data_IF_249497764607
#
_entry.id   IF_249497764607
#
_cell.length_a   1.000
_cell.length_b   1.000
_cell.length_c   1.000
_cell.angle_alpha   90.00
_cell.angle_beta   90.00
_cell.angle_gamma   90.00
#
_symmetry.space_group_name_H-M   'P 1'
#
loop_
_entity.id
_entity.type
_entity.pdbx_description
1 polymer ?
#
# COMPACT_ATOMS: atom_id res chain seq x y z
N UNK A 1 -5.77 -19.35 -28.84
CA UNK A 1 -5.65 -18.51 -27.55
C UNK A 1 -6.82 -18.02 -27.56
N UNK A 2 -7.43 -18.41 -26.17
CA UNK A 2 -9.00 -17.67 -25.66
C UNK A 2 -8.36 -16.35 -25.07
N UNK A 3 -8.81 -15.42 -26.26
CA UNK A 3 -9.10 -14.06 -25.54
C UNK A 3 -10.12 -13.90 -24.58
N UNK A 4 -9.97 -12.69 -23.50
CA UNK A 4 -11.26 -12.22 -22.50
C UNK A 4 -10.72 -10.38 -23.10
N UNK A 5 -11.85 -10.38 -22.85
CA UNK A 5 -12.05 -8.93 -22.78
C UNK A 5 -12.64 -8.35 -21.75
N UNK A 6 -11.78 -7.28 -21.27
CA UNK A 6 -11.79 -6.35 -19.72
C UNK A 6 -12.48 -5.04 -20.09
N UNK A 7 -13.69 -4.84 -19.65
CA UNK A 7 -14.14 -3.25 -20.26
C UNK A 7 -13.33 -2.33 -19.07
N UNK A 8 -12.69 -1.18 -19.27
CA UNK A 8 -11.94 -0.13 -18.45
C UNK A 8 -12.66 1.08 -18.88
N UNK A 9 -14.15 1.22 -19.81
CA UNK A 9 -14.48 2.27 -19.43
C UNK A 9 -14.54 3.48 -18.74
N UNK A 10 -14.86 3.22 -17.32
CA UNK A 10 -14.54 3.65 -15.94
C UNK A 10 -13.27 4.26 -15.73
N UNK A 11 -12.18 4.33 -17.25
CA UNK A 11 -10.65 4.85 -16.74
C UNK A 11 -10.95 5.39 -17.90
N UNK A 12 -11.85 6.04 -19.04
CA UNK A 12 -12.09 6.72 -20.09
C UNK A 12 -11.11 5.87 -21.24
N UNK A 13 -11.04 4.26 -21.39
CA UNK A 13 -10.41 3.46 -22.18
C UNK A 13 -12.01 2.49 -22.75
N UNK A 14 -11.06 1.96 -23.65
CA UNK A 14 -11.76 1.04 -24.43
C UNK A 14 -11.86 -0.04 -23.73
N UNK A 15 -12.49 -1.28 -24.15
CA UNK A 15 -12.26 -3.00 -23.98
C UNK A 15 -11.08 -3.07 -24.17
N UNK A 16 -9.92 -3.81 -23.24
CA UNK A 16 -8.77 -4.59 -23.18
C UNK A 16 -8.93 -5.67 -23.69
N UNK A 17 -8.28 -6.17 -24.50
CA UNK A 17 -8.07 -7.75 -24.80
C UNK A 17 -7.06 -8.40 -24.08
N UNK A 18 -6.78 -9.05 -23.39
CA UNK A 18 -6.16 -9.94 -22.56
C UNK A 18 -6.37 -11.62 -23.32
N UNK A 19 -4.87 -12.18 -22.63
CA UNK A 19 -4.98 -13.59 -23.32
C UNK A 19 -4.40 -14.41 -21.78
N UNK A 20 -4.42 -15.90 -22.10
CA UNK A 20 -3.82 -16.83 -20.75
C UNK A 20 -2.50 -16.90 -21.58
N UNK A 21 -1.64 -16.05 -22.04
CA UNK A 21 -0.29 -16.89 -22.12
C UNK A 21 0.83 -16.98 -21.45
N UNK A 22 1.86 -17.41 -21.37
CA UNK A 22 2.42 -17.85 -20.33
C UNK A 22 3.18 -16.52 -19.82
N UNK A 23 3.36 -15.38 -20.87
CA UNK A 23 3.75 -14.27 -20.74
C UNK A 23 2.99 -13.25 -20.21
N UNK A 24 1.43 -13.17 -19.94
CA UNK A 24 0.37 -12.63 -19.28
C UNK A 24 0.44 -12.83 -17.77
N UNK A 25 0.57 -14.49 -17.55
CA UNK A 25 0.42 -15.46 -16.52
C UNK A 25 1.51 -14.35 -15.70
N UNK A 26 2.77 -14.85 -16.51
CA UNK A 26 3.69 -13.65 -15.46
C UNK A 26 3.76 -12.24 -14.90
N UNK A 27 3.12 -11.79 -15.87
CA UNK A 27 3.46 -10.16 -15.47
C UNK A 27 2.47 -9.93 -14.50
N UNK A 28 1.21 -10.74 -14.90
CA UNK A 28 -0.32 -10.59 -13.57
C UNK A 28 0.21 -11.34 -12.00
N UNK A 29 1.25 -12.28 -12.38
CA UNK A 29 2.24 -12.80 -11.15
C UNK A 29 3.21 -11.68 -10.32
N UNK A 30 3.50 -10.88 -11.55
CA UNK A 30 4.70 -9.77 -10.98
C UNK A 30 3.54 -8.76 -10.78
N UNK A 31 3.20 -7.97 -11.26
CA UNK A 31 1.74 -6.95 -10.46
C UNK A 31 1.46 -7.28 -8.59
N UNK A 32 0.89 -8.69 -8.84
CA UNK A 32 0.17 -9.02 -7.18
C UNK A 32 2.03 -9.32 -5.69
N UNK A 33 3.02 -9.64 -6.76
CA UNK A 33 4.29 -9.67 -6.06
C UNK A 33 4.16 -8.32 -5.68
N UNK A 34 4.47 -7.08 -6.46
CA UNK A 34 4.84 -5.84 -6.49
C UNK A 34 3.90 -5.50 -5.07
N UNK A 35 2.53 -5.69 -5.15
CA UNK A 35 1.59 -5.16 -4.44
C UNK A 35 1.82 -5.50 -3.16
N UNK A 36 1.83 -6.49 -3.14
CA UNK A 36 2.21 -7.34 -1.39
C UNK A 36 3.61 -6.94 -1.42
N UNK A 37 4.69 -7.28 -1.77
CA UNK A 37 6.07 -6.40 -1.03
C UNK A 37 5.38 -4.63 -0.69
N UNK A 38 5.11 -3.79 -0.83
CA UNK A 38 4.54 -2.49 -0.80
C UNK A 38 3.61 -2.86 0.01
N UNK A 39 2.43 -3.03 0.30
CA UNK A 39 1.96 -3.35 1.85
C UNK A 39 2.63 -4.34 3.04
N UNK A 40 3.57 -4.73 2.60
CA UNK A 40 4.69 -5.52 3.79
C UNK A 40 5.18 -4.73 4.11
N UNK A 41 6.44 -3.61 3.14
CA UNK A 41 6.96 -2.42 3.67
C UNK A 41 6.15 -1.32 4.43
N UNK A 42 5.09 -1.51 4.07
CA UNK A 42 4.44 -0.58 5.10
C UNK A 42 3.89 -0.68 6.15
N UNK A 43 3.63 -2.29 6.22
CA UNK A 43 3.41 -2.68 7.78
C UNK A 43 4.46 -2.58 8.79
N UNK A 44 5.80 -2.92 7.82
CA UNK A 44 7.12 -3.30 8.43
C UNK A 44 7.23 -2.04 9.29
N UNK A 45 7.07 -0.98 8.34
CA UNK A 45 7.45 0.43 8.47
C UNK A 45 6.63 1.00 9.80
N UNK A 46 5.24 0.64 9.81
CA UNK A 46 4.21 1.32 10.99
C UNK A 46 4.87 0.13 12.37
N UNK A 47 5.51 -1.30 12.10
CA UNK A 47 5.11 -1.93 13.15
C UNK A 47 6.85 -1.43 13.99
N UNK A 48 7.48 -0.95 13.32
CA UNK A 48 9.12 -0.28 13.53
C UNK A 48 8.71 0.68 14.16
N UNK A 49 7.77 1.88 13.73
CA UNK A 49 7.51 3.16 14.43
C UNK A 49 6.66 3.00 15.87
N UNK A 50 5.96 1.60 15.79
CA UNK A 50 5.35 1.30 16.77
C UNK A 50 6.07 1.04 18.07
N UNK A 51 7.03 -0.05 18.06
CA UNK A 51 8.41 -0.15 18.70
C UNK A 51 9.30 0.86 18.95
N UNK A 52 9.58 1.67 18.42
CA UNK A 52 10.32 3.09 18.29
C UNK A 52 9.46 3.78 19.21
N UNK A 53 8.35 4.30 19.15
CA UNK A 53 7.47 5.02 19.71
C UNK A 53 7.56 4.58 21.23
N UNK A 54 7.55 3.41 21.13
CA UNK A 54 7.70 2.45 23.25
C UNK A 54 8.71 2.78 23.37
N UNK A 55 10.16 2.56 22.45
CA UNK A 55 11.02 3.02 23.16
C UNK A 55 11.33 3.98 23.79
N UNK A 56 10.74 5.03 22.85
CA UNK A 56 10.97 6.51 23.11
C UNK A 56 10.50 7.07 24.58
N UNK A 57 9.31 6.50 24.65
CA UNK A 57 8.29 6.76 25.98
C UNK A 57 8.85 6.04 27.60
N UNK A 58 10.09 5.16 27.15
CA UNK A 58 10.60 4.48 28.28
C UNK A 58 12.07 5.02 28.39
N UNK A 59 12.97 5.87 27.72
CA UNK A 59 14.04 6.75 27.84
C UNK A 59 14.31 7.12 28.85
N UNK A 60 15.18 7.41 29.82
CA UNK A 60 15.24 8.02 30.87
C UNK A 60 16.95 8.54 30.78
N UNK A 61 17.07 9.97 30.66
CA UNK A 61 17.81 10.98 31.05
C UNK A 61 18.82 10.17 31.65
N UNK A 62 18.64 9.80 32.93
CA UNK A 62 19.70 9.11 34.08
C UNK A 62 20.87 8.10 33.56
N UNK A 63 20.27 7.64 32.18
CA UNK A 63 20.93 6.68 31.73
C UNK A 63 21.66 6.61 30.81
N UNK A 64 23.04 6.42 30.43
CA UNK A 64 23.71 6.70 29.35
C UNK A 64 23.59 5.90 27.67
N UNK A 65 22.98 4.92 28.49
CA UNK A 65 22.26 4.04 27.54
C UNK A 65 21.16 4.26 26.92
N UNK A 66 19.97 4.70 27.44
CA UNK A 66 19.30 5.63 26.37
C UNK A 66 19.66 6.79 25.80
N UNK A 67 20.63 7.45 26.64
CA UNK A 67 21.17 8.44 25.95
C UNK A 67 21.50 8.19 24.02
N UNK A 68 22.40 7.17 24.21
CA UNK A 68 22.70 6.26 22.66
C UNK A 68 21.11 6.10 22.22
N UNK A 69 20.41 5.33 22.66
CA UNK A 69 19.28 5.43 21.95
C UNK A 69 18.40 6.14 21.37
N UNK A 70 18.58 7.03 22.33
CA UNK A 70 17.75 8.38 21.57
C UNK A 70 18.88 9.13 20.63
N UNK A 71 20.16 8.68 20.41
CA UNK A 71 20.65 9.25 19.66
C UNK A 71 20.35 8.86 18.34
N UNK A 72 20.97 7.37 18.85
CA UNK A 72 20.50 6.26 17.17
C UNK A 72 18.72 6.76 16.70
N UNK A 73 17.87 6.91 17.20
CA UNK A 73 16.52 7.69 17.31
C UNK A 73 16.33 8.74 16.10
N UNK A 74 17.26 9.74 16.68
CA UNK A 74 17.47 10.85 16.35
C UNK A 74 17.73 11.12 14.64
N UNK A 75 19.11 10.03 14.33
CA UNK A 75 19.54 9.75 13.27
C UNK A 75 19.03 8.80 12.14
N UNK A 76 17.78 7.80 12.92
CA UNK A 76 16.83 7.03 11.97
C UNK A 76 15.71 8.29 11.62
N UNK A 77 16.00 8.84 12.13
CA UNK A 77 14.15 10.00 12.04
C UNK A 77 14.71 11.58 11.42
N UNK A 78 15.88 11.69 11.79
CA UNK A 78 16.45 12.82 11.10
C UNK A 78 15.97 14.02 12.04
N UNK A 79 16.11 13.85 12.86
CA UNK A 79 15.61 14.82 13.65
C UNK A 79 16.61 15.74 14.95
N UNK A 80 17.95 14.90 14.47
CA UNK A 80 19.17 15.57 15.39
C UNK A 80 19.53 16.93 15.44
N UNK A 81 19.49 17.82 16.58
CA UNK A 81 19.79 19.21 16.79
C UNK A 81 21.32 19.76 16.58
N UNK A 82 22.03 18.19 16.93
CA UNK A 82 23.60 18.45 16.62
C UNK A 82 24.51 18.83 18.22
N UNK A 83 23.43 18.27 19.17
CA UNK A 83 23.83 18.42 20.88
C UNK A 83 23.25 17.02 21.22
N UNK A 84 23.92 16.99 22.37
CA UNK A 84 23.46 16.29 23.31
C UNK A 84 23.09 17.07 24.84
N UNK A 85 22.89 18.17 25.21
CA UNK A 85 23.09 18.78 25.98
C UNK A 85 22.20 18.39 26.98
N UNK A 86 22.13 17.72 27.98
CA UNK A 86 20.67 16.90 28.79
C UNK A 86 19.71 18.47 29.01
N UNK A 87 19.53 19.48 29.44
CA UNK A 87 18.96 20.40 29.23
C UNK A 87 17.83 20.63 27.75
N UNK A 88 18.16 20.02 26.33
CA UNK A 88 17.22 19.85 25.51
C UNK A 88 16.71 18.11 25.40
N UNK A 89 17.44 17.44 26.44
CA UNK A 89 16.30 16.01 26.55
C UNK A 89 15.04 16.13 25.91
N UNK A 90 13.90 16.81 26.79
CA UNK A 90 12.62 16.56 26.71
C UNK A 90 12.51 17.34 25.11
N UNK A 91 13.41 18.18 24.63
CA UNK A 91 12.84 18.43 23.05
C UNK A 91 13.44 17.93 21.96
N UNK A 92 14.38 16.96 22.81
CA UNK A 92 14.89 16.01 21.58
C UNK A 92 13.90 14.64 20.91
N UNK A 93 13.51 14.32 22.45
CA UNK A 93 12.33 12.92 22.63
C UNK A 93 11.54 13.64 22.04
N UNK A 94 10.50 15.19 22.05
CA UNK A 94 9.44 15.46 22.09
C UNK A 94 9.91 16.30 19.95
N UNK A 95 10.88 16.12 19.41
CA UNK A 95 11.28 16.05 18.01
C UNK A 95 10.95 14.67 17.25
N UNK A 96 11.72 13.83 17.67
CA UNK A 96 11.73 12.22 17.67
C UNK A 96 9.84 11.78 17.67
N UNK A 97 9.58 12.16 18.83
CA UNK A 97 7.75 11.89 18.48
C UNK A 97 7.00 12.43 17.61
N UNK A 98 7.30 13.41 17.37
CA UNK A 98 6.56 14.20 16.22
C UNK A 98 7.11 13.52 14.86
N UNK A 99 8.13 13.22 14.47
CA UNK A 99 8.63 12.95 13.41
C UNK A 99 7.92 11.14 13.25
N UNK A 100 7.97 10.42 14.28
CA UNK A 100 7.34 9.02 14.51
C UNK A 100 5.95 9.13 14.18
N UNK A 101 4.92 9.85 15.10
CA UNK A 101 3.72 10.03 15.01
C UNK A 101 2.79 10.03 14.03
N UNK A 102 3.01 10.50 12.77
CA UNK A 102 2.06 9.96 11.62
C UNK A 102 2.42 8.76 11.37
N UNK A 103 3.23 7.39 11.30
CA UNK A 103 3.84 6.76 11.13
C UNK A 103 3.12 5.75 12.16
N UNK A 104 2.53 6.33 13.49
CA UNK A 104 1.76 5.45 14.17
C UNK A 104 0.45 5.30 14.28
N UNK A 105 0.25 6.92 14.03
CA UNK A 105 -1.27 7.02 14.27
C UNK A 105 -2.24 6.63 12.61
N UNK A 106 -1.61 5.67 11.90
CA UNK A 106 -2.33 5.03 11.10
C UNK A 106 -3.23 3.97 11.20
N UNK A 107 -4.55 3.74 10.91
CA UNK A 107 -5.31 2.68 10.97
C UNK A 107 -5.60 1.57 9.80
N UNK A 108 -4.75 2.61 8.59
CA UNK A 108 -5.21 2.13 6.92
C UNK A 108 -3.94 1.96 6.43
N UNK A 109 -3.59 2.07 4.78
CA UNK A 109 -2.88 2.66 4.43
C UNK A 109 -2.34 4.25 3.97
N UNK A 110 -1.18 4.46 4.03
CA UNK A 110 -0.60 5.38 3.82
C UNK A 110 -0.93 6.11 2.81
N UNK A 111 -1.50 7.55 2.66
CA UNK A 111 -1.76 7.97 1.39
C UNK A 111 -0.36 8.04 -0.18
N UNK A 112 0.25 7.55 0.85
CA UNK A 112 2.23 7.34 -0.32
C UNK A 112 2.13 5.69 -0.61
N UNK A 113 1.18 4.77 0.17
CA UNK A 113 1.11 3.47 0.26
C UNK A 113 0.08 3.48 -1.18
N UNK A 114 -0.93 3.91 -0.86
CA UNK A 114 -2.05 3.64 -1.40
C UNK A 114 -1.35 4.23 -3.04
N UNK A 115 -1.07 5.36 -3.16
CA UNK A 115 -0.47 5.93 -4.20
C UNK A 115 0.14 5.04 -5.00
N UNK A 116 1.97 4.54 -4.37
CA UNK A 116 2.57 3.81 -4.85
C UNK A 116 1.72 2.40 -5.85
N UNK A 117 0.65 1.82 -4.80
CA UNK A 117 -0.30 0.87 -5.28
C UNK A 117 -0.90 1.18 -6.55
N UNK A 118 -1.72 2.33 -6.65
CA UNK A 118 -2.33 2.55 -8.04
C UNK A 118 -1.65 2.86 -8.91
N UNK A 119 -0.10 3.81 -8.91
CA UNK A 119 0.73 3.93 -9.72
C UNK A 119 1.35 2.36 -10.53
N UNK A 120 1.59 1.12 -9.77
CA UNK A 120 1.57 -0.24 -10.31
C UNK A 120 0.48 -0.80 -11.12
N UNK A 121 -0.45 -0.10 -10.67
CA UNK A 121 -1.92 -1.07 -11.30
C UNK A 121 -2.49 0.24 -12.42
N UNK A 122 -1.51 0.97 -12.35
CA UNK A 122 -2.06 1.75 -13.74
C UNK A 122 -0.78 1.63 -14.38
N UNK A 123 0.52 1.40 -14.70
CA UNK A 123 1.62 0.73 -15.14
C UNK A 123 1.18 -0.11 -16.12
N UNK A 124 0.27 -1.80 -15.08
CA UNK A 124 0.13 -2.26 -15.63
C UNK A 124 -1.14 -2.30 -16.85
N UNK A 125 -2.33 -1.45 -16.49
CA UNK A 125 -3.18 -1.28 -17.28
C UNK A 125 -2.71 -0.69 -18.69
N UNK A 126 -1.75 0.56 -18.30
CA UNK A 126 -1.25 0.87 -19.64
C UNK A 126 -0.51 -0.02 -20.58
N UNK A 127 0.33 -0.98 -20.25
CA UNK A 127 1.04 -1.94 -20.72
C UNK A 127 0.16 -3.28 -21.29
N UNK A 128 -0.99 -3.18 -20.91
CA UNK A 128 -2.16 -4.12 -21.53
C UNK A 128 -2.81 -3.66 -22.30
N UNK A 129 -3.03 -2.15 -22.13
CA UNK A 129 -3.99 -1.41 -23.13
C UNK A 129 -3.26 -0.92 -24.46
N UNK A 130 -1.43 -1.06 -24.50
CA UNK A 130 -1.02 -0.38 -25.34
C UNK A 130 -0.95 1.19 -25.39
N UNK A 131 -1.25 1.70 -24.68
CA UNK A 131 -1.19 3.40 -24.39
C UNK A 131 0.21 3.87 -23.61
N UNK A 132 0.55 4.99 -24.22
CA UNK A 132 1.78 5.77 -23.31
C UNK A 132 1.34 7.14 -22.48
N UNK A 133 2.40 7.63 -21.81
CA UNK A 133 2.38 7.37 -20.12
C UNK A 133 1.93 8.73 -19.45
N UNK A 134 1.84 9.76 -20.38
CA UNK A 134 2.45 11.38 -19.61
C UNK A 134 0.84 11.75 -19.41
N UNK A 135 -0.19 11.46 -20.25
CA UNK A 135 -1.69 12.29 -20.07
C UNK A 135 -2.21 11.85 -18.86
N UNK A 136 -2.37 10.29 -18.62
CA UNK A 136 -3.25 9.62 -17.58
C UNK A 136 -2.71 9.60 -16.21
N UNK A 137 -1.29 10.20 -16.00
CA UNK A 137 -0.70 10.43 -14.59
C UNK A 137 -0.76 11.98 -14.34
N UNK A 138 -0.81 12.79 -15.43
CA UNK A 138 -1.14 13.96 -15.02
C UNK A 138 -2.92 14.17 -14.49
N UNK A 139 -3.46 13.42 -14.87
CA UNK A 139 -5.16 13.21 -14.99
C UNK A 139 -4.87 12.80 -13.30
N UNK A 140 -4.41 11.67 -13.62
CA UNK A 140 -4.18 11.41 -11.92
C UNK A 140 -4.16 11.87 -10.50
N UNK A 141 -2.70 12.93 -11.10
CA UNK A 141 -2.23 13.61 -10.01
C UNK A 141 -3.22 15.06 -9.92
N UNK A 142 -3.81 15.25 -11.24
CA UNK A 142 -5.40 16.52 -10.54
C UNK A 142 -6.47 15.27 -10.55
N UNK A 143 -6.58 14.56 -9.67
CA UNK A 143 -7.70 13.64 -9.63
C UNK A 143 -8.70 13.57 -10.17
N UNK A 144 -8.49 13.44 -11.58
CA UNK A 144 -9.71 13.22 -12.76
C UNK A 144 -10.31 11.36 -12.82
N UNK A 145 -9.17 10.66 -11.84
CA UNK A 145 -8.93 9.57 -12.01
C UNK A 145 -9.36 9.15 -10.89
N UNK A 146 -10.18 8.16 -10.12
CA UNK A 146 -10.47 7.20 -8.90
C UNK A 146 -9.20 5.98 -8.94
N UNK A 147 -9.00 5.81 -7.96
CA UNK A 147 -8.13 5.44 -7.10
C UNK A 147 -8.90 3.97 -7.42
N UNK A 148 -9.83 4.20 -6.90
CA UNK A 148 -10.88 2.74 -6.86
C UNK A 148 -11.21 1.87 -8.26
N UNK A 149 -11.51 2.98 -8.71
CA UNK A 149 -11.74 2.19 -10.31
C UNK A 149 -10.60 1.70 -11.36
N UNK A 150 -9.45 2.46 -10.57
CA UNK A 150 -8.06 1.57 -11.23
C UNK A 150 -7.88 0.35 -10.25
N UNK A 151 -7.62 0.52 -9.25
CA UNK A 151 -7.44 -0.86 -8.78
C UNK A 151 -8.90 -2.16 -8.95
N UNK A 152 -9.60 -1.65 -9.15
CA UNK A 152 -10.95 -2.50 -9.83
C UNK A 152 -10.37 -3.36 -11.26
N UNK A 153 -10.06 -2.41 -12.05
CA UNK A 153 -9.57 -2.51 -13.69
C UNK A 153 -8.23 -3.66 -13.63
N UNK A 154 -7.78 -2.93 -12.83
CA UNK A 154 -6.55 -3.76 -12.84
C UNK A 154 -6.61 -4.87 -11.91
N UNK A 155 -7.26 -5.17 -11.23
CA UNK A 155 -7.93 -6.57 -10.38
C UNK A 155 -8.58 -7.45 -11.69
N UNK A 156 -9.58 -6.83 -12.28
CA UNK A 156 -10.35 -7.42 -13.63
C UNK A 156 -9.22 -8.07 -14.60
N UNK A 157 -8.36 -7.30 -14.79
CA UNK A 157 -7.49 -8.10 -15.82
C UNK A 157 -6.72 -9.16 -15.24
N UNK A 158 -5.98 -8.83 -14.60
CA UNK A 158 -5.23 -9.67 -13.17
C UNK A 158 -6.15 -11.48 -13.52
N UNK A 159 -6.92 -11.26 -12.82
CA UNK A 159 -8.30 -12.51 -12.76
C UNK A 159 -8.29 -12.86 -13.99
N UNK A 160 -8.90 -12.27 -14.65
CA UNK A 160 -8.79 -12.94 -16.45
C UNK A 160 -7.80 -13.61 -16.52
N UNK A 161 -6.36 -12.57 -16.42
CA UNK A 161 -5.31 -13.42 -17.53
C UNK A 161 -4.92 -14.68 -16.35
N UNK A 162 -5.21 -14.48 -15.55
CA UNK A 162 -4.92 -15.70 -14.38
C UNK A 162 -5.90 -16.83 -14.54
N UNK A 163 -7.24 -16.65 -15.45
CA UNK A 163 -8.66 -17.61 -15.37
C UNK A 163 -8.82 -17.80 -13.82
N UNK A 164 -8.66 -17.09 -13.10
CA UNK A 164 -9.62 -17.12 -11.77
C UNK A 164 -10.73 -16.48 -11.90
N UNK A 165 -11.69 -17.21 -11.51
CA UNK A 165 -13.03 -17.13 -11.07
C UNK A 165 -12.99 -15.84 -10.00
N UNK A 166 -13.48 -14.97 -10.52
CA UNK A 166 -14.03 -13.69 -9.21
C UNK A 166 -15.10 -14.39 -8.63
N UNK A 167 -15.20 -14.18 -7.25
CA UNK A 167 -16.39 -15.26 -6.42
C UNK A 167 -17.05 -13.97 -5.98
N UNK A 168 -18.14 -14.51 -7.13
CA UNK A 168 -19.20 -13.31 -7.28
C UNK A 168 -19.97 -13.90 -5.68
N UNK A 169 -19.66 -12.97 -4.68
CA UNK A 169 -20.83 -13.18 -3.46
C UNK A 169 -20.28 -14.63 -3.18
N UNK A 170 -21.28 -14.92 -1.65
CA UNK A 170 -21.30 -15.97 -0.92
C UNK A 170 -22.87 -16.66 -1.58
N UNK A 171 -22.38 -17.84 -1.99
CA UNK A 171 -23.48 -18.52 -2.53
C UNK A 171 -24.74 -18.16 -1.80
N UNK A 172 -25.78 -17.24 -1.83
CA UNK A 172 -27.05 -17.78 -1.15
C UNK A 172 -28.04 -18.97 -0.92
N UNK A 173 -26.70 -19.71 -1.13
CA UNK A 173 -27.09 -21.58 -0.38
C UNK A 173 -26.50 -21.27 0.61
N UNK A 174 -26.34 -20.63 1.39
CA UNK A 174 -25.84 -21.18 2.99
C UNK A 174 -27.30 -20.85 3.70
N UNK A 175 -28.52 -19.67 3.17
CA UNK A 175 -29.32 -19.11 3.66
C UNK A 175 -30.56 -20.48 3.99
N UNK A 176 -30.23 -21.47 3.75
CA UNK A 176 -31.35 -22.75 4.26
C UNK A 176 -30.55 -23.91 4.68
N UNK A 177 -30.45 -23.46 5.99
CA UNK A 177 -30.28 -24.86 7.46
C UNK A 177 -30.01 -24.43 8.37
N UNK A 178 -31.46 -23.66 8.60
CA UNK A 178 -31.58 -23.26 10.23
C UNK A 178 -33.46 -23.95 9.91
N UNK A 179 -33.62 -25.06 10.45
CA UNK A 179 -35.05 -25.84 10.57
C UNK A 179 -34.50 -27.57 10.78
N UNK A 180 -34.74 -27.22 12.14
CA UNK A 180 -34.42 -28.18 13.41
C UNK A 180 -34.67 -27.62 14.65
N UNK A 181 -36.28 -27.95 15.30
CA UNK A 181 -36.67 -27.85 16.20
C UNK A 181 -37.72 -27.21 17.02
N UNK A 182 -38.96 -28.15 16.23
CA UNK A 182 -40.29 -28.36 16.98
C UNK A 182 -39.98 -29.65 18.34
#
# INVERSE_FOLDING_TARGET
MTQVTVDASQLGLGSIEVDHSFGMKRKAGELNKDISQIQLDAQRKFSGAVRDMNVLQKLDKSKSEDERTLERLEDKYGTGFGSIDPDYWDMRVESVALAISPEVNQVTLTAGTELKITEKYLTFIEDLAGINTKARKQKFENGDLSTDDIAEVAKKLTFAILDIKEDSEASESDKKSNSVGD
#
